data_IF_334930374361
#
_entry.id   IF_334930374361
#
_cell.length_a   1.000
_cell.length_b   1.000
_cell.length_c   1.000
_cell.angle_alpha   90.00
_cell.angle_beta   90.00
_cell.angle_gamma   90.00
#
_symmetry.space_group_name_H-M   'P 1'
#
loop_
_entity.id
_entity.type
_entity.pdbx_description
1 polymer ?
#
# COMPACT_ATOMS: atom_id res chain seq x y z
N UNK A 1 17.18 -11.54 -9.82
CA UNK A 1 17.50 -10.23 -10.73
C UNK A 1 19.18 -10.56 -9.40
N UNK A 2 20.15 -9.96 -9.99
CA UNK A 2 21.33 -9.82 -8.95
C UNK A 2 21.05 -8.43 -8.36
N UNK A 3 20.41 -8.14 -9.03
CA UNK A 3 20.06 -6.91 -8.43
C UNK A 3 19.13 -7.16 -6.95
N UNK A 4 19.43 -7.91 -5.57
CA UNK A 4 19.07 -7.53 -4.64
C UNK A 4 17.98 -6.40 -4.28
N UNK A 5 16.99 -6.18 -4.28
CA UNK A 5 16.23 -5.31 -3.73
C UNK A 5 17.36 -4.95 -2.46
N UNK A 6 17.42 -3.42 -2.79
CA UNK A 6 17.77 -3.26 -1.55
C UNK A 6 17.06 -2.69 -0.28
N UNK A 7 16.87 -3.42 0.78
CA UNK A 7 15.70 -3.22 1.91
C UNK A 7 16.28 -2.07 2.23
N UNK A 8 15.21 -1.21 2.84
CA UNK A 8 15.27 -0.31 3.17
C UNK A 8 14.90 0.09 4.76
N UNK A 9 15.25 0.76 5.56
CA UNK A 9 14.56 0.77 6.66
C UNK A 9 14.02 2.39 7.34
N UNK A 10 12.41 2.36 7.62
CA UNK A 10 11.49 3.20 7.73
C UNK A 10 10.70 3.00 9.32
N UNK A 11 10.09 4.92 9.48
CA UNK A 11 9.50 4.27 10.91
C UNK A 11 8.24 4.84 10.21
N UNK A 12 7.19 4.51 10.54
CA UNK A 12 5.68 4.53 10.51
C UNK A 12 4.89 5.11 11.49
N UNK A 13 4.51 6.12 11.07
CA UNK A 13 3.83 6.96 12.00
C UNK A 13 2.53 7.44 11.47
N UNK A 14 1.56 7.24 12.29
CA UNK A 14 -0.07 7.94 12.18
C UNK A 14 -0.68 8.38 12.52
N UNK A 15 -1.14 9.76 12.24
CA UNK A 15 -1.38 11.00 13.23
C UNK A 15 -0.94 11.19 14.56
N UNK A 16 0.52 11.20 14.37
CA UNK A 16 1.38 11.84 15.16
C UNK A 16 2.20 10.48 15.90
N UNK A 17 1.68 9.51 16.15
CA UNK A 17 1.83 8.51 17.01
C UNK A 17 2.66 7.23 16.21
N UNK A 18 3.67 6.73 16.63
CA UNK A 18 4.72 6.35 16.40
C UNK A 18 4.37 4.42 16.21
N UNK A 19 3.98 3.97 14.90
CA UNK A 19 3.78 2.65 14.72
C UNK A 19 4.99 1.47 15.29
N UNK A 20 5.55 1.40 13.56
CA UNK A 20 6.61 0.76 13.76
C UNK A 20 8.27 1.24 13.36
N UNK A 21 9.03 0.37 13.20
CA UNK A 21 10.08 0.50 12.74
C UNK A 21 10.79 -0.75 12.22
N UNK A 22 10.74 -0.79 10.63
CA UNK A 22 11.10 -2.03 9.93
C UNK A 22 11.80 -1.74 9.22
N UNK A 23 12.66 -3.14 8.75
CA UNK A 23 13.34 -3.55 7.59
C UNK A 23 12.70 -4.01 6.43
N UNK A 24 12.34 -3.46 4.90
CA UNK A 24 11.80 -4.64 4.19
C UNK A 24 11.69 -3.94 2.94
N UNK A 25 11.50 -4.59 1.70
CA UNK A 25 12.42 -3.83 0.38
C UNK A 25 10.73 -2.59 0.06
N UNK A 26 10.30 -2.71 0.52
CA UNK A 26 9.00 -1.18 0.28
C UNK A 26 8.00 -1.16 1.48
N UNK A 27 7.38 -0.14 1.43
CA UNK A 27 5.93 0.07 2.00
C UNK A 27 4.93 0.29 0.33
N UNK A 28 3.81 -0.49 0.48
CA UNK A 28 2.80 0.05 0.04
C UNK A 28 1.68 0.61 0.84
N UNK A 29 1.11 2.05 0.37
CA UNK A 29 -0.01 2.60 0.87
C UNK A 29 -0.85 2.91 -0.48
N UNK A 30 -2.41 2.28 0.26
CA UNK A 30 -3.42 2.00 -1.36
C UNK A 30 -4.89 2.54 -0.28
N UNK A 31 -5.90 2.68 -1.18
CA UNK A 31 -6.94 3.33 -1.24
C UNK A 31 -7.44 2.11 -1.25
N UNK A 32 -8.95 1.61 -1.05
CA UNK A 32 -9.94 0.67 -1.59
C UNK A 32 -9.41 -0.19 -2.41
N UNK A 33 -10.11 1.24 -3.97
CA UNK A 33 -9.46 0.51 -5.04
C UNK A 33 -8.43 0.00 -5.38
N UNK A 34 -7.73 0.93 -4.90
CA UNK A 34 -6.25 0.41 -4.90
C UNK A 34 -5.79 -1.02 -4.65
N UNK A 35 -6.49 -1.40 -3.68
CA UNK A 35 -6.40 -2.54 -2.73
C UNK A 35 -6.08 -3.63 -3.83
N UNK A 36 -6.66 -3.81 -4.97
CA UNK A 36 -6.81 -5.01 -5.74
C UNK A 36 -5.46 -4.83 -6.92
N UNK A 37 -5.03 -3.90 -6.66
CA UNK A 37 -3.76 -3.71 -7.76
C UNK A 37 -2.82 -4.20 -7.58
N UNK A 38 -1.33 -3.39 -6.94
CA UNK A 38 -0.07 -4.04 -6.53
C UNK A 38 -0.31 -4.36 -4.98
N UNK A 39 -0.87 -3.73 -4.19
CA UNK A 39 -1.22 -3.84 -2.67
C UNK A 39 -1.38 -5.05 -2.41
N UNK A 40 -2.50 -5.90 -3.83
CA UNK A 40 -2.66 -7.18 -3.68
C UNK A 40 -1.70 -8.29 -4.02
N UNK A 41 -0.60 -8.13 -4.96
CA UNK A 41 0.50 -8.77 -5.22
C UNK A 41 1.28 -8.98 -3.92
N UNK A 42 1.08 -7.89 -3.07
CA UNK A 42 2.13 -7.77 -1.60
C UNK A 42 1.21 -8.36 -0.64
N UNK A 43 0.35 -8.98 -0.84
CA UNK A 43 -0.39 -9.57 0.28
C UNK A 43 -1.35 -8.80 1.15
N UNK A 44 -1.78 -7.56 0.55
CA UNK A 44 -2.46 -6.63 1.22
C UNK A 44 -3.96 -7.60 0.79
N UNK A 45 -4.80 -6.82 2.01
CA UNK A 45 -6.26 -7.27 1.56
C UNK A 45 -7.28 -6.44 0.47
N UNK A 46 -8.27 -7.26 0.35
CA UNK A 46 -9.24 -7.05 -0.52
C UNK A 46 -9.67 -6.04 0.44
N UNK A 47 -10.21 -4.71 0.12
CA UNK A 47 -11.09 -3.69 1.00
C UNK A 47 -11.99 -3.07 -0.20
N UNK A 48 -13.34 -3.42 0.05
CA UNK A 48 -14.79 -2.58 -0.28
C UNK A 48 -14.63 -1.41 -0.38
N UNK A 49 -14.56 -1.35 -1.84
CA UNK A 49 -15.08 1.08 -1.90
C UNK A 49 -15.29 1.68 -1.39
N UNK A 50 -16.49 1.03 -0.61
CA UNK A 50 -17.17 1.92 0.54
C UNK A 50 -16.40 1.88 1.76
N UNK A 51 -15.39 1.63 1.63
CA UNK A 51 -14.57 1.93 3.33
C UNK A 51 -13.69 2.93 2.66
N UNK A 52 -13.92 4.08 4.37
CA UNK A 52 -13.45 5.34 4.21
C UNK A 52 -11.96 4.66 5.38
N UNK A 53 -10.85 3.87 4.05
CA UNK A 53 -10.03 3.43 4.92
C UNK A 53 -8.68 3.48 4.26
N UNK A 54 -7.47 3.08 4.49
CA UNK A 54 -6.06 2.88 3.69
C UNK A 54 -5.62 1.72 4.63
N UNK A 55 -5.12 1.09 3.15
CA UNK A 55 -4.45 -0.03 3.61
C UNK A 55 -2.54 0.18 3.10
N UNK A 56 -1.79 -0.46 4.51
CA UNK A 56 -0.47 -0.19 4.29
C UNK A 56 -0.04 -1.48 4.81
N UNK A 57 1.09 -1.94 3.58
CA UNK A 57 1.29 -3.33 3.05
C UNK A 57 3.34 -3.46 3.38
N UNK A 58 3.71 -3.50 4.12
CA UNK A 58 5.36 -3.99 4.13
C UNK A 58 5.41 -4.91 2.56
N UNK A 59 6.26 -4.44 2.31
CA UNK A 59 6.89 -5.39 1.04
C UNK A 59 7.94 -6.62 1.84
N UNK A 60 8.02 -7.55 1.63
CA UNK A 60 9.00 -8.61 2.08
C UNK A 60 9.53 -7.76 3.32
N UNK A 61 8.98 -7.79 4.52
CA UNK A 61 9.52 -7.18 5.70
C UNK A 61 10.29 -8.51 6.46
N UNK A 62 11.59 -8.41 6.88
CA UNK A 62 12.32 -9.19 8.10
C UNK A 62 11.93 -9.35 9.09
N UNK A 63 10.44 -9.14 9.83
CA UNK A 63 9.43 -9.33 10.47
C UNK A 63 8.99 -10.10 10.46
N UNK A 64 8.97 -11.82 10.65
CA UNK A 64 8.00 -12.66 10.74
C UNK A 64 6.40 -12.54 11.53
N UNK A 65 6.15 -11.50 12.16
CA UNK A 65 5.16 -10.74 12.37
C UNK A 65 4.57 -9.67 11.97
N UNK A 66 5.33 -9.09 11.00
CA UNK A 66 4.72 -8.08 10.00
C UNK A 66 3.43 -8.29 9.64
N UNK A 67 2.51 -7.68 9.19
CA UNK A 67 1.22 -7.88 8.87
C UNK A 67 0.60 -6.58 8.24
N UNK A 68 0.00 -6.33 6.96
CA UNK A 68 -0.79 -5.40 6.82
C UNK A 68 -1.72 -4.63 7.71
N UNK A 69 -1.69 -3.36 7.86
CA UNK A 69 -2.37 -2.87 8.31
C UNK A 69 -3.70 -2.20 7.94
N UNK A 70 -4.88 -1.89 8.20
CA UNK A 70 -5.49 -1.06 7.85
C UNK A 70 -6.62 0.40 8.38
N UNK A 71 -6.31 1.99 8.26
CA UNK A 71 -6.10 2.31 9.36
C UNK A 71 -7.52 3.75 8.42
N UNK A 72 -8.16 4.56 9.06
CA UNK A 72 -8.89 5.35 9.00
C UNK A 72 -8.53 5.83 7.49
N UNK A 73 -9.17 6.34 6.73
CA UNK A 73 -9.20 7.12 5.24
C UNK A 73 -8.33 9.04 5.72
N UNK A 74 -8.77 9.10 6.84
CA UNK A 74 -8.50 10.48 7.33
C UNK A 74 -7.76 10.82 8.20
N UNK A 75 -6.43 9.14 8.17
CA UNK A 75 -5.18 9.52 8.86
C UNK A 75 -4.11 10.26 8.32
N UNK A 76 -3.42 10.53 8.89
CA UNK A 76 -1.77 10.99 8.25
C UNK A 76 -1.16 10.45 8.81
N UNK A 77 -0.54 9.57 7.06
CA UNK A 77 0.82 8.43 7.19
C UNK A 77 1.48 9.22 7.30
N UNK A 78 3.11 8.91 8.05
CA UNK A 78 4.29 9.41 7.61
C UNK A 78 4.79 8.36 7.88
N UNK A 79 5.96 8.96 7.00
CA UNK A 79 7.33 7.26 6.52
C UNK A 79 8.70 8.37 7.05
N UNK A 80 9.69 7.74 7.35
CA UNK A 80 10.89 8.85 7.51
C UNK A 80 11.58 7.07 7.39
N UNK A 81 12.19 7.62 5.89
CA UNK A 81 13.18 6.76 5.58
C UNK A 81 14.38 6.96 6.53
N UNK A 82 15.25 6.08 7.55
CA UNK A 82 16.30 5.98 8.10
C UNK A 82 17.46 5.94 6.87
N UNK A 83 18.21 6.95 7.29
CA UNK A 83 19.44 7.44 6.73
C UNK A 83 20.17 6.16 7.26
N UNK A 84 20.63 5.53 6.19
CA UNK A 84 22.22 4.79 6.09
C UNK A 84 22.07 4.19 4.66
N UNK A 85 23.75 4.16 4.52
CA UNK A 85 24.07 3.62 3.47
C UNK A 85 23.75 4.11 1.96
N UNK A 86 24.04 6.00 1.91
CA UNK A 86 23.24 6.42 0.88
C UNK A 86 21.83 5.51 0.11
N UNK A 87 21.15 4.83 0.59
CA UNK A 87 20.10 4.48 -0.27
C UNK A 87 18.71 5.81 -0.85
N UNK A 88 18.59 5.73 -1.59
CA UNK A 88 17.57 6.37 -1.88
C UNK A 88 16.11 6.03 -3.09
N UNK A 89 15.46 5.14 -2.21
CA UNK A 89 14.72 4.83 -2.28
C UNK A 89 13.36 5.27 -3.52
N UNK A 90 13.10 5.34 -4.21
CA UNK A 90 11.86 5.53 -5.25
C UNK A 90 10.46 5.81 -4.56
N UNK A 91 10.12 7.01 -4.67
CA UNK A 91 8.46 7.40 -4.70
C UNK A 91 7.46 6.96 -5.44
N UNK A 92 6.82 5.95 -5.34
CA UNK A 92 5.72 5.97 -7.32
C UNK A 92 4.38 6.49 -6.81
N UNK A 93 3.82 6.76 -7.34
CA UNK A 93 2.05 7.63 -7.40
C UNK A 93 1.75 6.42 -8.83
N UNK A 94 0.86 5.46 -8.47
CA UNK A 94 -0.13 4.39 -9.35
C UNK A 94 1.20 4.21 -10.26
N UNK A 95 2.61 3.94 -10.41
CA UNK A 95 3.67 3.50 -11.53
C UNK A 95 4.14 4.85 -12.10
N UNK A 96 3.19 5.82 -12.10
CA UNK A 96 3.55 7.08 -13.64
C UNK A 96 4.54 7.83 -12.77
N UNK A 97 4.29 8.04 -11.66
CA UNK A 97 5.27 9.66 -11.01
C UNK A 97 6.43 8.61 -9.70
N UNK A 98 7.55 9.46 -10.25
CA UNK A 98 8.71 9.08 -9.41
C UNK A 98 9.33 9.89 -8.78
N UNK A 99 9.39 9.81 -7.68
CA UNK A 99 9.92 10.53 -6.56
C UNK A 99 11.28 9.94 -5.89
N UNK A 100 12.84 10.66 -5.83
CA UNK A 100 13.81 9.74 -5.22
C UNK A 100 13.27 10.51 -3.32
N UNK A 101 13.37 9.30 -2.56
CA UNK A 101 13.58 10.12 -1.10
C UNK A 101 15.12 10.27 -1.21
N UNK A 102 15.20 11.28 -0.33
CA UNK A 102 16.68 11.25 0.16
C UNK A 102 16.86 10.75 1.89
N UNK A 103 17.74 10.36 2.31
CA UNK A 103 18.43 10.10 3.38
C UNK A 103 17.90 11.04 4.36
N UNK A 104 16.97 10.66 5.85
CA UNK A 104 16.60 11.48 6.19
C UNK A 104 15.43 12.38 5.78
N UNK A 105 14.44 12.68 4.84
CA UNK A 105 13.29 12.77 4.55
C UNK A 105 12.09 11.68 5.00
N UNK A 106 10.93 13.25 5.11
CA UNK A 106 10.03 12.60 5.56
C UNK A 106 8.72 12.11 4.45
N UNK A 107 8.44 11.47 4.29
CA UNK A 107 7.27 11.57 3.46
C UNK A 107 5.35 11.34 3.69
N UNK A 108 4.85 12.13 3.65
CA UNK A 108 3.56 12.53 4.35
C UNK A 108 2.58 12.33 3.53
N UNK A 109 1.13 11.22 3.46
CA UNK A 109 0.55 10.86 3.07
C UNK A 109 -0.57 11.09 3.20
N UNK A 110 -1.97 11.80 2.94
CA UNK A 110 -3.24 12.25 3.56
C UNK A 110 -4.35 11.89 2.42
N UNK A 111 -5.67 11.57 2.18
CA UNK A 111 -6.52 11.32 1.38
C UNK A 111 -6.87 13.01 1.31
N UNK A 112 -6.97 13.47 -0.24
CA UNK A 112 -7.69 14.59 -0.82
C UNK A 112 -9.01 14.83 -0.23
N UNK A 113 -9.09 16.23 -0.10
CA UNK A 113 -10.64 16.50 0.26
C UNK A 113 -11.51 16.35 -0.73
N UNK A 114 -10.82 16.80 -2.22
CA UNK A 114 -11.24 16.00 -2.94
C UNK A 114 -11.93 14.66 -3.54
N UNK A 115 -12.92 14.11 -3.81
CA UNK A 115 -12.71 12.62 -4.35
C UNK A 115 -13.16 12.67 -5.72
N UNK A 116 -12.81 11.54 -6.82
CA UNK A 116 -13.26 10.85 -7.62
C UNK A 116 -14.20 10.06 -7.73
N UNK A 117 -15.26 10.60 -8.50
CA UNK A 117 -16.41 9.93 -8.53
C UNK A 117 -16.09 8.63 -10.14
N UNK A 118 -16.60 7.47 -9.54
CA UNK A 118 -16.64 6.24 -10.37
C UNK A 118 -17.87 5.89 -10.95
N UNK A 119 -18.11 6.02 -12.01
CA UNK A 119 -19.81 5.80 -12.85
C UNK A 119 -19.27 4.23 -13.36
N UNK A 120 -20.59 3.14 -12.72
CA UNK A 120 -20.37 1.81 -12.93
C UNK A 120 -22.21 1.76 -13.81
N UNK A 121 -22.27 1.06 -14.86
CA UNK A 121 -23.33 0.50 -15.16
C UNK A 121 -24.29 -0.32 -14.35
N UNK A 122 -25.29 0.02 -14.30
CA UNK A 122 -26.64 -0.44 -13.52
C UNK A 122 -26.33 -2.34 -13.79
N UNK A 123 -26.42 -2.74 -12.81
CA UNK A 123 -26.62 -3.97 -12.37
C UNK A 123 -24.69 -4.32 -12.25
N UNK A 124 -24.10 -3.62 -11.97
CA UNK A 124 -22.91 -4.20 -11.37
C UNK A 124 -22.42 -4.53 -10.08
N UNK A 125 -21.42 -5.14 -9.98
CA UNK A 125 -20.86 -5.47 -8.65
C UNK A 125 -19.47 -6.11 -8.00
N UNK A 126 -19.32 -5.29 -7.23
CA UNK A 126 -17.88 -5.03 -6.99
C UNK A 126 -17.52 -6.71 -6.53
N UNK A 127 -18.32 -7.39 -5.52
CA UNK A 127 -17.76 -8.97 -5.48
C UNK A 127 -17.97 -9.77 -6.80
N UNK A 128 -18.70 -9.50 -7.72
CA UNK A 128 -18.53 -10.34 -9.18
C UNK A 128 -18.01 -10.10 -9.95
N UNK A 129 -16.77 -8.51 -10.20
CA UNK A 129 -15.75 -8.33 -10.49
C UNK A 129 -14.44 -9.14 -9.53
N UNK A 130 -14.56 -8.94 -8.54
CA UNK A 130 -13.23 -9.87 -7.63
C UNK A 130 -13.78 -11.05 -7.82
N UNK A 131 -14.56 -11.96 -8.17
CA UNK A 131 -14.65 -13.38 -8.59
C UNK A 131 -14.30 -13.80 -9.85
N UNK A 132 -14.32 -12.87 -10.80
CA UNK A 132 -13.90 -12.65 -12.51
C UNK A 132 -12.39 -12.25 -12.13
N UNK A 133 -11.97 -11.12 -11.49
CA UNK A 133 -10.18 -11.01 -11.89
C UNK A 133 -9.30 -12.15 -11.34
N UNK A 134 -10.17 -12.45 -9.85
CA UNK A 134 -9.47 -13.06 -8.84
C UNK A 134 -9.40 -14.65 -9.30
N UNK A 135 -10.80 -14.91 -9.87
CA UNK A 135 -10.79 -16.66 -10.48
C UNK A 135 -11.42 -17.08 -9.08
N UNK A 136 -11.81 -16.80 -8.07
CA UNK A 136 -12.84 -17.67 -6.95
C UNK A 136 -13.18 -18.55 -7.30
N UNK A 137 -13.95 -18.50 -8.10
CA UNK A 137 -15.21 -19.68 -8.57
C UNK A 137 -14.67 -20.91 -9.61
N UNK A 138 -12.94 -20.63 -9.90
CA UNK A 138 -12.48 -21.83 -10.90
C UNK A 138 -11.86 -22.69 -9.87
N UNK A 139 -11.73 -22.42 -8.75
CA UNK A 139 -11.33 -23.67 -7.73
C UNK A 139 -12.23 -24.28 -7.60
N UNK A 140 -13.18 -24.46 -7.63
CA UNK A 140 -14.46 -25.27 -7.39
C UNK A 140 -15.14 -26.12 -8.68
N UNK A 141 -14.56 -25.44 -10.33
CA UNK A 141 -14.44 -26.61 -11.09
C UNK A 141 -13.23 -27.58 -11.25
N UNK A 142 -13.93 -28.76 -11.22
CA UNK A 142 -12.78 -29.80 -11.72
C UNK A 142 -12.92 -30.40 -13.34
#
# INVERSE_FOLDING_TARGET
SGASAQMIEFELSIDGEFVYRLNADGLLVATPTGSTAYSLSAGGPIMYPGLDALVLVPMFPHSLTSRPIAVSGQSEIRVDVVSRNDIHPPITCDGQISITALPGDSDRIRKKARELTLLHPPGYSFYASCRDKLRWSDALVK
#
